data_IF_911910849053
#
_entry.id   IF_911910849053
#
_cell.length_a   1.000
_cell.length_b   1.000
_cell.length_c   1.000
_cell.angle_alpha   90.00
_cell.angle_beta   90.00
_cell.angle_gamma   90.00
#
_symmetry.space_group_name_H-M   'P 1'
#
loop_
_entity.id
_entity.type
_entity.pdbx_description
1 polymer ?
#
# COMPACT_ATOMS: atom_id res chain seq x y z
N UNK A 1 73.73 12.26 6.66
CA UNK A 1 72.49 11.49 6.55
C UNK A 1 71.52 12.36 6.22
N UNK A 2 70.46 12.36 5.21
CA UNK A 2 69.82 12.93 5.21
C UNK A 2 68.08 12.31 5.12
N UNK A 3 67.35 12.53 6.39
CA UNK A 3 66.08 12.19 6.87
C UNK A 3 64.95 12.74 5.69
N UNK A 4 64.25 11.40 5.38
CA UNK A 4 63.14 11.67 4.61
C UNK A 4 61.75 12.30 4.91
N UNK A 5 61.16 13.06 4.66
CA UNK A 5 59.46 12.91 5.55
C UNK A 5 58.68 12.31 4.66
N UNK A 6 57.99 11.74 5.69
CA UNK A 6 56.70 10.96 5.13
C UNK A 6 55.82 11.73 5.77
N UNK A 7 55.11 11.98 4.49
CA UNK A 7 53.65 12.89 4.30
C UNK A 7 52.67 11.32 4.95
N UNK A 8 51.90 11.90 5.72
CA UNK A 8 50.65 10.90 5.90
C UNK A 8 49.37 11.68 5.73
N UNK A 9 48.62 11.05 4.64
CA UNK A 9 47.40 11.42 3.99
C UNK A 9 46.20 11.44 5.06
N UNK A 10 45.44 11.96 5.37
CA UNK A 10 44.10 11.80 6.29
C UNK A 10 43.45 11.32 5.39
N UNK A 11 42.55 9.98 5.33
CA UNK A 11 41.45 9.22 4.95
C UNK A 11 40.08 9.90 5.39
N UNK A 12 39.72 10.57 3.92
CA UNK A 12 38.24 11.08 4.83
C UNK A 12 37.27 9.92 4.26
N UNK A 13 36.64 9.37 5.55
CA UNK A 13 36.02 8.35 5.60
C UNK A 13 34.81 8.88 5.27
N UNK A 14 34.25 8.73 3.44
CA UNK A 14 32.80 9.03 3.18
C UNK A 14 31.94 7.75 3.71
N UNK A 15 30.71 8.07 4.57
CA UNK A 15 29.64 7.51 4.85
C UNK A 15 28.62 7.49 3.50
N UNK A 16 28.78 6.56 2.65
CA UNK A 16 28.04 6.63 1.56
C UNK A 16 26.79 5.62 2.31
N UNK A 17 25.78 6.25 2.96
CA UNK A 17 24.74 5.49 2.70
C UNK A 17 24.05 4.86 1.36
N UNK A 18 24.05 3.97 1.07
CA UNK A 18 23.59 2.96 -0.60
C UNK A 18 22.02 3.53 0.03
N UNK A 19 21.36 4.22 -0.74
CA UNK A 19 19.74 4.06 -0.58
C UNK A 19 19.12 2.45 -1.49
N UNK A 20 18.52 2.23 -0.93
CA UNK A 20 18.38 0.90 -2.07
C UNK A 20 17.12 1.67 -2.95
N UNK A 21 18.12 2.00 -4.36
CA UNK A 21 17.23 2.25 -5.71
C UNK A 21 16.19 0.74 -5.35
N UNK A 22 14.55 1.50 -5.30
CA UNK A 22 13.61 -0.23 -5.62
C UNK A 22 13.79 -0.86 -7.44
N UNK A 23 14.24 -1.53 -7.42
CA UNK A 23 13.63 -2.44 -8.80
C UNK A 23 12.65 -1.55 -9.09
N UNK A 24 12.63 -0.79 -10.60
CA UNK A 24 11.84 -0.53 -11.04
C UNK A 24 11.42 -1.39 -11.98
N UNK A 25 11.39 -2.87 -11.58
CA UNK A 25 10.43 -4.15 -12.49
C UNK A 25 8.80 -3.14 -13.24
N UNK A 26 8.22 -3.65 -13.92
CA UNK A 26 6.86 -2.62 -13.79
C UNK A 26 6.09 -3.20 -13.01
N UNK A 27 5.62 -1.43 -11.78
CA UNK A 27 4.70 -2.44 -10.88
C UNK A 27 3.39 -2.16 -11.74
N UNK A 28 2.94 -3.76 -11.16
CA UNK A 28 1.89 -4.08 -11.62
C UNK A 28 0.57 -2.65 -11.57
N UNK A 29 -0.33 -2.60 -12.41
CA UNK A 29 -1.11 -1.51 -11.62
C UNK A 29 -2.25 -1.61 -10.68
N UNK A 30 -2.26 -1.21 -9.82
CA UNK A 30 -2.51 -1.52 -8.12
C UNK A 30 -3.66 -0.28 -8.02
N UNK A 31 -4.84 -0.84 -6.93
CA UNK A 31 -5.28 0.26 -6.33
C UNK A 31 -4.80 0.49 -5.10
N UNK A 32 -4.77 1.30 -4.21
CA UNK A 32 -4.13 1.87 -3.00
C UNK A 32 -5.14 1.74 -2.51
N UNK A 33 -4.98 1.40 -1.05
CA UNK A 33 -5.71 0.97 0.24
C UNK A 33 -5.68 1.60 1.97
N UNK A 34 -6.16 1.81 2.67
CA UNK A 34 -6.06 2.10 3.92
C UNK A 34 -7.11 1.68 4.33
N UNK A 35 -7.22 1.45 5.83
CA UNK A 35 -8.35 0.59 6.57
C UNK A 35 -8.57 2.28 8.02
N UNK A 36 -9.48 2.48 8.25
CA UNK A 36 -9.71 2.88 9.36
C UNK A 36 -10.96 2.19 10.40
N UNK A 37 -9.81 1.64 11.50
CA UNK A 37 -10.43 0.78 12.24
C UNK A 37 -11.87 1.67 13.38
N UNK A 38 -12.41 0.55 13.80
CA UNK A 38 -13.63 1.46 15.00
C UNK A 38 -13.10 2.34 15.81
N UNK A 39 -11.84 1.96 16.62
CA UNK A 39 -11.12 2.49 17.53
C UNK A 39 -10.20 3.59 16.83
N UNK A 40 -10.27 4.20 16.02
CA UNK A 40 -10.03 5.51 15.65
C UNK A 40 -8.59 5.48 14.67
N UNK A 41 -8.00 4.28 14.90
CA UNK A 41 -6.67 3.54 14.48
C UNK A 41 -6.36 3.72 13.19
N UNK A 42 -5.81 3.72 12.05
CA UNK A 42 -5.49 3.27 10.89
C UNK A 42 -4.53 2.54 10.30
N UNK A 43 -4.00 2.22 8.91
CA UNK A 43 -2.81 1.23 8.50
C UNK A 43 -2.24 2.01 7.54
N UNK A 44 -1.29 2.23 6.91
CA UNK A 44 -0.78 3.04 6.30
C UNK A 44 -1.08 2.41 4.82
N UNK A 45 -0.85 3.13 3.78
CA UNK A 45 -1.15 2.33 2.84
C UNK A 45 -0.94 1.91 1.85
N UNK A 46 -1.74 0.55 1.66
CA UNK A 46 -1.07 -0.49 0.43
C UNK A 46 -1.77 -1.16 -0.73
N UNK A 47 -0.48 -1.14 -1.24
CA UNK A 47 -1.61 -1.96 -2.80
C UNK A 47 -2.25 -3.17 -2.83
N UNK A 48 -2.90 -3.36 -4.01
CA UNK A 48 -4.02 -4.16 -3.60
C UNK A 48 -3.90 -4.23 -5.41
N UNK A 49 -3.27 -5.34 -6.13
CA UNK A 49 -3.32 -5.91 -7.62
C UNK A 49 -4.56 -5.08 -8.52
N UNK A 50 -4.83 -4.33 -9.58
CA UNK A 50 -5.89 -4.83 -10.20
C UNK A 50 -5.80 -6.31 -11.16
N UNK A 51 -6.65 -6.73 -10.49
CA UNK A 51 -6.98 -8.15 -11.05
C UNK A 51 -8.75 -8.69 -10.23
N UNK A 52 -9.45 -9.93 -11.82
CA UNK A 52 -10.00 -10.44 -11.50
C UNK A 52 -10.26 -11.15 -10.18
N UNK A 53 -8.80 -11.21 -9.34
CA UNK A 53 -8.55 -12.59 -8.41
C UNK A 53 -8.79 -12.12 -6.97
N UNK A 54 -9.51 -12.63 -6.28
CA UNK A 54 -9.60 -12.18 -4.73
C UNK A 54 -8.57 -12.44 -3.72
N UNK A 55 -7.77 -11.16 -3.58
CA UNK A 55 -7.22 -11.55 -2.33
C UNK A 55 -7.02 -10.91 -0.99
N UNK A 56 -6.39 -11.52 -0.60
CA UNK A 56 -6.10 -11.89 1.19
C UNK A 56 -5.92 -10.59 1.65
N UNK A 57 -6.85 -9.85 2.54
CA UNK A 57 -6.17 -8.59 3.10
C UNK A 57 -5.73 -8.74 4.84
N UNK A 58 -7.05 -9.35 4.96
CA UNK A 58 -7.19 -9.93 6.42
C UNK A 58 -7.23 -8.80 7.59
N UNK A 59 -8.16 -7.71 7.63
CA UNK A 59 -7.61 -6.47 8.71
C UNK A 59 -7.48 -6.90 10.00
N UNK A 60 -7.92 -8.31 10.49
CA UNK A 60 -7.40 -8.18 12.08
C UNK A 60 -8.95 -7.61 12.70
N UNK A 61 -8.62 -6.79 12.81
CA UNK A 61 -9.98 -6.21 13.59
C UNK A 61 -10.86 -5.15 12.49
N UNK A 62 -12.20 -5.33 13.33
CA UNK A 62 -13.26 -4.51 12.22
C UNK A 62 -12.72 -3.05 11.90
N UNK A 63 -13.33 -2.98 10.60
CA UNK A 63 -13.04 -1.56 9.49
C UNK A 63 -14.38 -1.04 9.55
N UNK A 64 -13.96 0.39 10.29
CA UNK A 64 -14.97 1.55 9.83
C UNK A 64 -15.24 2.15 8.79
N UNK A 65 -14.33 2.61 8.08
CA UNK A 65 -13.72 2.90 6.67
C UNK A 65 -12.81 2.53 5.73
N UNK A 66 -12.70 2.42 4.67
CA UNK A 66 -11.65 1.95 3.77
C UNK A 66 -11.56 3.73 2.80
N UNK A 67 -10.23 3.63 2.95
CA UNK A 67 -9.89 4.54 1.95
C UNK A 67 -9.50 3.94 0.61
N UNK A 68 -10.13 4.18 -0.68
CA UNK A 68 -9.39 3.58 -2.08
C UNK A 68 -9.32 4.51 -2.78
N UNK A 69 -8.40 4.38 -3.91
CA UNK A 69 -7.40 5.55 -4.51
C UNK A 69 -7.07 4.17 -5.65
N UNK A 70 -7.70 4.50 -7.20
CA UNK A 70 -7.57 4.31 -8.16
C UNK A 70 -5.67 4.02 -9.23
N UNK A 71 -5.94 3.27 -9.68
CA UNK A 71 -4.42 2.96 -10.12
C UNK A 71 -3.40 4.03 -11.04
N UNK A 72 -4.52 4.74 -11.58
CA UNK A 72 -4.11 5.97 -12.04
C UNK A 72 -5.39 6.82 -12.22
N UNK A 73 -5.28 8.57 -12.53
CA UNK A 73 -6.20 9.00 -12.78
C UNK A 73 -7.00 8.99 -14.01
N UNK A 74 -8.22 9.30 -13.72
CA UNK A 74 -9.51 8.73 -14.66
C UNK A 74 -9.28 7.35 -14.89
N UNK A 75 -9.03 6.69 -14.54
CA UNK A 75 -9.07 5.26 -14.27
C UNK A 75 -10.50 4.94 -13.48
N UNK A 76 -11.67 4.76 -14.23
CA UNK A 76 -13.01 3.70 -12.93
C UNK A 76 -12.32 2.79 -12.88
N UNK A 77 -12.40 2.68 -11.23
CA UNK A 77 -12.59 1.23 -10.19
C UNK A 77 -13.53 0.52 -9.56
N UNK A 78 -13.50 -0.75 -9.62
CA UNK A 78 -14.57 -1.41 -8.96
C UNK A 78 -13.66 -2.27 -7.68
N UNK A 79 -14.16 -1.59 -6.57
CA UNK A 79 -13.91 -2.89 -5.60
C UNK A 79 -15.16 -3.79 -4.67
N UNK A 80 -14.51 -4.91 -4.68
CA UNK A 80 -15.31 -5.71 -3.41
C UNK A 80 -14.98 -6.32 -2.10
N UNK A 81 -15.52 -5.80 -1.39
CA UNK A 81 -14.96 -6.33 -0.23
C UNK A 81 -15.62 -7.69 0.91
N UNK A 82 -14.72 -8.38 1.19
CA UNK A 82 -15.70 -10.05 1.82
C UNK A 82 -15.23 -9.56 3.51
N UNK A 83 -15.85 -9.74 4.02
CA UNK A 83 -15.52 -10.67 5.49
C UNK A 83 -14.96 -12.03 5.08
N UNK A 84 -14.59 -12.35 6.73
CA UNK A 84 -13.48 -13.70 6.60
C UNK A 84 -13.84 -15.33 6.08
N UNK A 85 -15.49 -15.26 6.02
CA UNK A 85 -15.92 -16.34 5.66
C UNK A 85 -16.75 -16.13 3.93
N UNK A 86 -16.09 -15.34 3.35
CA UNK A 86 -16.49 -14.95 1.73
C UNK A 86 -17.84 -14.39 2.05
N UNK A 87 -18.46 -13.56 2.93
CA UNK A 87 -19.79 -13.12 2.83
C UNK A 87 -19.11 -11.15 2.22
N UNK A 88 -20.26 -10.90 1.47
CA UNK A 88 -20.18 -9.91 0.71
C UNK A 88 -20.10 -8.25 2.14
N UNK A 89 -19.20 -7.52 1.66
CA UNK A 89 -19.65 -6.49 2.30
C UNK A 89 -19.94 -4.75 1.90
N UNK A 90 -20.13 -5.09 0.35
CA UNK A 90 -20.23 -4.21 -0.52
C UNK A 90 -19.05 -4.10 -1.91
N UNK A 91 -19.94 -3.47 -2.74
CA UNK A 91 -19.63 -3.08 -4.03
C UNK A 91 -19.00 -1.45 -3.92
N UNK A 92 -17.85 -0.95 -4.48
CA UNK A 92 -17.44 0.22 -4.30
C UNK A 92 -16.93 0.62 -5.81
N UNK A 93 -17.21 1.71 -6.21
CA UNK A 93 -17.32 1.92 -7.70
C UNK A 93 -16.60 3.49 -7.23
N UNK A 94 -15.30 3.66 -8.09
CA UNK A 94 -15.03 5.50 -8.07
C UNK A 94 -13.51 5.57 -9.28
N UNK A 95 -13.39 6.42 -9.31
CA UNK A 95 -13.11 7.11 -10.55
C UNK A 95 -11.40 8.00 -9.50
N UNK A 96 -11.80 8.20 -8.83
CA UNK A 96 -10.63 9.14 -7.87
C UNK A 96 -10.74 8.94 -6.43
N UNK A 97 -9.72 9.03 -5.60
CA UNK A 97 -9.44 9.08 -4.24
C UNK A 97 -10.98 9.17 -3.49
N UNK A 98 -11.40 8.28 -2.59
CA UNK A 98 -12.54 8.07 -2.07
C UNK A 98 -12.76 7.45 -0.68
N UNK A 99 -13.19 7.72 0.55
CA UNK A 99 -13.60 6.92 1.53
C UNK A 99 -15.01 6.33 1.76
N UNK A 100 -15.26 4.96 2.21
CA UNK A 100 -16.34 4.12 2.16
C UNK A 100 -16.50 3.74 3.64
N UNK A 101 -17.47 3.91 4.24
CA UNK A 101 -17.97 3.52 5.60
C UNK A 101 -18.28 1.86 5.19
N UNK A 102 -17.97 1.12 5.94
CA UNK A 102 -18.44 -0.56 5.98
C UNK A 102 -18.79 -0.23 7.42
N UNK A 103 -20.43 -0.64 6.98
CA UNK A 103 -22.01 -0.54 8.06
C UNK A 103 -22.82 -2.07 8.07
N UNK A 104 -22.93 -2.91 8.67
CA UNK A 104 -22.11 -2.71 10.17
C UNK A 104 -20.63 -2.45 10.26
N UNK A 105 -19.68 -1.96 11.14
CA UNK A 105 -18.43 -2.04 11.20
C UNK A 105 -17.71 -3.88 11.25
N UNK A 106 -17.32 -4.08 10.48
CA UNK A 106 -16.75 -5.78 9.94
C UNK A 106 -15.46 -5.83 9.94
N UNK A 107 -14.90 -7.29 10.27
CA UNK A 107 -13.64 -7.47 10.05
C UNK A 107 -13.77 -7.67 8.19
N UNK A 108 -12.22 -7.18 7.46
CA UNK A 108 -12.30 -7.64 6.14
C UNK A 108 -11.19 -8.57 5.97
N UNK A 109 -11.91 -9.85 5.42
CA UNK A 109 -10.99 -10.98 5.47
C UNK A 109 -10.20 -10.76 3.95
N UNK A 110 -10.87 -10.07 2.88
CA UNK A 110 -10.60 -10.51 1.37
C UNK A 110 -11.46 -9.01 0.22
N UNK A 111 -10.24 -8.76 -0.22
CA UNK A 111 -10.92 -7.68 -1.64
C UNK A 111 -10.47 -8.19 -2.82
N UNK A 112 -11.57 -7.98 -3.82
CA UNK A 112 -11.49 -8.07 -5.46
C UNK A 112 -11.31 -6.80 -6.00
N UNK A 113 -10.52 -6.47 -6.47
CA UNK A 113 -10.16 -5.06 -7.30
C UNK A 113 -9.81 -4.85 -8.92
N UNK A 114 -11.00 -4.54 -9.66
CA UNK A 114 -10.66 -3.85 -10.85
C UNK A 114 -10.82 -3.06 -11.91
N UNK A 115 -9.69 -2.55 -12.33
CA UNK A 115 -10.31 -1.26 -13.24
C UNK A 115 -11.19 -1.95 -14.59
N UNK A 116 -12.26 -0.89 -15.05
CA UNK A 116 -12.37 -0.91 -16.26
C UNK A 116 -11.90 0.13 -17.19
#
# INVERSE_FOLDING_TARGET
MRFLPIATAAVLAGSATAIPTPEQGDAKPAFEISFTYVNGTFTDVFPVPDSLEVQVLNSGDPVANVFFQPPATGVFGRCTLLEPDRQGLGVIEFSKPTIRSVEPAAVIGFVQCNSE
#
